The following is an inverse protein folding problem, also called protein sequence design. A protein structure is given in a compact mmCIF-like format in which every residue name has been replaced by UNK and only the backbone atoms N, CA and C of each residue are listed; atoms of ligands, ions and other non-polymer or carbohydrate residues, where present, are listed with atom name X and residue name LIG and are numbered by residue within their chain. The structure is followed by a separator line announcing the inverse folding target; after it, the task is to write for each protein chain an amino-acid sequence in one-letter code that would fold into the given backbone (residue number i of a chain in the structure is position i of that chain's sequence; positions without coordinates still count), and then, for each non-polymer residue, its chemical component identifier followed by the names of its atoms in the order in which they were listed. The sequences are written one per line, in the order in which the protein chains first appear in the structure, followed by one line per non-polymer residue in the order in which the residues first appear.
data_IF_073139027616
#
_entry.id   IF_073139027616
#
_cell.length_a   1.000
_cell.length_b   1.000
_cell.length_c   1.000
_cell.angle_alpha   90.00
_cell.angle_beta   90.00
_cell.angle_gamma   90.00
#
_symmetry.space_group_name_H-M   'P 1'
#
loop_
_entity.id
_entity.type
_entity.pdbx_description
1 polymer ?
#
# COMPACT_ATOMS: atom_id res chain seq x y z
N UNK A 1 -3.77 14.09 1.03
CA UNK A 1 -3.08 13.44 2.44
C UNK A 1 -1.32 13.20 2.10
N UNK A 2 -0.49 14.41 3.05
CA UNK A 2 0.80 14.32 2.98
C UNK A 2 1.84 13.10 3.39
N UNK A 3 1.09 12.23 4.28
CA UNK A 3 1.92 10.98 4.46
C UNK A 3 1.42 9.82 2.82
N UNK A 4 -0.01 9.78 2.54
CA UNK A 4 -0.02 9.29 1.28
C UNK A 4 0.66 9.20 0.11
N UNK A 5 1.18 10.65 -0.12
CA UNK A 5 2.02 11.11 -0.92
C UNK A 5 3.78 10.96 -0.81
N UNK A 6 3.94 10.94 0.41
CA UNK A 6 5.28 10.12 0.25
C UNK A 6 5.26 8.71 0.23
N UNK A 7 4.44 7.60 0.71
CA UNK A 7 4.25 6.76 0.95
C UNK A 7 3.46 5.56 -0.39
N UNK A 8 3.02 6.47 -1.07
CA UNK A 8 2.45 5.52 -1.91
C UNK A 8 2.70 6.29 -3.40
N UNK A 9 3.04 5.37 -4.54
CA UNK A 9 3.45 6.44 -5.85
C UNK A 9 3.05 5.31 -6.56
N UNK A 10 3.26 6.07 -7.99
CA UNK A 10 3.02 5.11 -8.83
C UNK A 10 4.01 5.36 -10.13
N UNK A 11 4.14 4.34 -10.84
CA UNK A 11 5.53 4.82 -11.80
C UNK A 11 4.46 3.56 -13.29
N UNK A 12 4.82 3.87 -14.49
CA UNK A 12 4.36 3.13 -15.34
C UNK A 12 5.31 2.05 -15.61
N UNK A 13 6.22 2.15 -15.15
CA UNK A 13 7.36 0.86 -15.05
C UNK A 13 7.67 0.18 -14.04
N UNK A 14 6.76 0.43 -13.29
CA UNK A 14 6.59 -0.71 -11.57
C UNK A 14 5.45 -1.20 -11.61
N UNK A 15 5.03 -2.46 -11.94
CA UNK A 15 3.41 -3.09 -11.89
C UNK A 15 2.68 -2.69 -12.08
N UNK A 16 3.50 -2.24 -13.85
CA UNK A 16 1.95 -1.39 -14.94
C UNK A 16 1.65 -0.28 -14.21
N UNK A 17 2.16 0.82 -13.47
CA UNK A 17 1.33 1.56 -13.47
C UNK A 17 0.32 1.37 -11.56
N UNK A 18 0.65 0.46 -11.04
CA UNK A 18 -0.96 0.49 -10.21
C UNK A 18 0.29 1.27 -9.17
N UNK A 19 -0.55 1.74 -8.37
CA UNK A 19 -0.25 2.18 -7.31
C UNK A 19 1.20 1.15 -5.97
N UNK A 20 2.01 1.89 -5.75
CA UNK A 20 2.65 0.86 -4.98
C UNK A 20 3.13 1.65 -3.56
N UNK A 21 3.60 0.36 -2.46
CA UNK A 21 3.88 1.52 -1.78
C UNK A 21 5.60 1.91 -2.00
N UNK A 22 6.10 3.38 -1.95
CA UNK A 22 7.27 3.69 -1.98
C UNK A 22 8.62 2.69 -1.55
N UNK A 23 9.51 2.49 -2.41
CA UNK A 23 10.82 1.83 -1.83
C UNK A 23 10.28 0.21 -1.98
N UNK A 24 9.12 -0.56 -2.30
CA UNK A 24 9.11 -1.36 -2.47
C UNK A 24 7.94 -2.02 -3.96
N UNK A 25 7.67 -3.30 -3.68
CA UNK A 25 6.93 -3.31 -4.82
C UNK A 25 5.65 -4.34 -4.80
N UNK A 26 4.91 -3.50 -3.85
CA UNK A 26 4.37 -3.80 -2.85
C UNK A 26 3.22 -3.40 -3.45
N UNK A 27 2.09 -3.81 -4.04
CA UNK A 27 1.30 -3.33 -4.55
C UNK A 27 -0.33 -2.79 -3.48
N UNK A 28 -0.75 -1.84 -3.35
CA UNK A 28 -2.11 -1.25 -2.25
C UNK A 28 -2.92 -2.22 -2.80
N UNK A 29 -2.95 -2.60 -3.73
CA UNK A 29 -4.06 -3.61 -4.33
C UNK A 29 -4.17 -5.08 -3.30
N UNK A 30 -2.53 -5.32 -3.31
CA UNK A 30 -1.87 -6.64 -2.99
C UNK A 30 -2.17 -6.56 -1.19
N UNK A 31 -2.20 -5.59 -0.94
CA UNK A 31 -2.57 -5.51 0.83
C UNK A 31 -3.98 -5.35 1.05
N UNK A 32 -4.82 -4.80 0.21
CA UNK A 32 -6.02 -5.29 0.56
C UNK A 32 -6.82 -6.56 0.44
N UNK A 33 -5.99 -7.43 -0.81
CA UNK A 33 -6.38 -8.77 -0.66
C UNK A 33 -5.55 -9.49 0.09
N UNK A 34 -4.98 -9.14 0.82
CA UNK A 34 -3.81 -10.10 1.98
C UNK A 34 -4.71 -9.81 3.29
N UNK A 35 -5.22 -8.49 3.94
CA UNK A 35 -6.01 -8.28 4.38
C UNK A 35 -7.33 -8.64 4.58
N UNK A 36 -7.88 -8.90 3.28
CA UNK A 36 -9.19 -9.56 3.15
C UNK A 36 -9.14 -10.84 3.22
N UNK A 37 -7.76 -11.71 3.12
CA UNK A 37 -8.01 -12.75 3.14
C UNK A 37 -7.53 -13.40 5.00
N UNK A 38 -7.49 -12.69 5.73
CA UNK A 38 -7.74 -12.79 7.13
C UNK A 38 -5.97 -12.51 7.56
N UNK A 39 -4.83 -12.69 6.72
CA UNK A 39 -3.54 -12.19 7.25
C UNK A 39 -3.84 -10.91 7.79
N UNK A 40 -2.94 -10.62 9.29
CA UNK A 40 -3.02 -9.40 10.01
C UNK A 40 -1.64 -8.56 9.48
N UNK A 41 -1.78 -7.18 9.57
CA UNK A 41 -1.08 -6.64 9.66
C UNK A 41 0.62 -6.63 9.79
N UNK A 42 0.71 -7.64 11.48
CA UNK A 42 2.11 -7.60 11.64
C UNK A 42 2.83 -8.87 10.46
N UNK A 43 1.79 -9.70 10.20
CA UNK A 43 2.04 -11.04 9.33
C UNK A 43 2.65 -10.00 7.85
N UNK A 44 2.02 -8.98 7.62
CA UNK A 44 2.47 -8.49 6.14
C UNK A 44 3.76 -7.74 6.52
N UNK A 45 3.73 -7.18 7.42
CA UNK A 45 5.05 -6.30 8.17
C UNK A 45 6.42 -7.47 7.66
N UNK A 46 6.43 -8.34 8.55
CA UNK A 46 7.25 -9.65 8.33
C UNK A 46 7.51 -10.26 7.03
N UNK A 47 6.58 -10.15 6.45
CA UNK A 47 7.13 -10.72 5.16
C UNK A 47 7.67 -9.77 4.16
N UNK A 48 7.67 -8.52 4.43
CA UNK A 48 8.24 -7.28 3.57
C UNK A 48 8.88 -6.80 4.19
N UNK A 49 10.07 -6.72 4.11
CA UNK A 49 11.01 -5.88 5.37
C UNK A 49 11.20 -4.28 5.33
N UNK A 50 10.94 -4.06 4.14
CA UNK A 50 10.71 -2.66 3.42
C UNK A 50 9.59 -1.89 3.79
N UNK A 51 8.79 -2.79 4.44
CA UNK A 51 7.06 -2.19 4.54
C UNK A 51 7.31 -1.56 5.84
N UNK A 52 6.71 0.06 5.76
CA UNK A 52 6.91 0.10 7.28
C UNK A 52 5.15 0.27 7.55
N UNK A 53 4.98 0.30 8.76
CA UNK A 53 3.88 0.85 9.88
C UNK A 53 3.38 1.91 9.10
N UNK A 54 3.95 2.86 8.74
CA UNK A 54 3.66 4.15 8.30
C UNK A 54 3.07 4.00 7.07
N UNK A 55 4.08 3.14 6.36
CA UNK A 55 3.76 2.44 4.37
C UNK A 55 2.49 1.67 4.45
N UNK A 56 2.03 0.91 5.17
CA UNK A 56 1.08 0.44 5.01
C UNK A 56 0.01 0.93 5.77
N UNK A 57 0.07 1.96 6.38
CA UNK A 57 -1.23 2.50 7.00
C UNK A 57 -1.70 4.02 5.62
N UNK A 58 -0.40 4.05 4.82
CA UNK A 58 -0.38 4.88 3.66
C UNK A 58 -1.34 4.51 2.74
N UNK A 59 -1.11 3.09 2.59
CA UNK A 59 -1.40 2.39 1.99
C UNK A 59 -3.14 2.37 1.30
N UNK A 60 -3.74 2.29 3.16
CA UNK A 60 -4.91 1.80 3.39
C UNK A 60 -5.87 3.30 3.15
N UNK A 61 -5.22 4.53 3.93
CA UNK A 61 -5.54 5.23 3.58
C UNK A 61 -6.07 6.07 1.86
N UNK A 62 -4.58 5.54 0.76
CA UNK A 62 -4.77 5.99 -0.50
C UNK A 62 -6.21 4.97 -0.54
N UNK A 63 -6.18 3.70 -0.38
CA UNK A 63 -7.38 3.04 -1.26
C UNK A 63 -9.02 3.70 -0.56
N UNK A 64 -8.99 4.40 0.62
CA UNK A 64 -10.10 4.80 1.56
C UNK A 64 -10.51 5.66 0.43
N UNK A 65 -9.24 6.71 0.15
CA UNK A 65 -9.89 8.37 -0.79
C UNK A 65 -10.05 7.94 -2.36
N UNK A 66 -9.31 6.90 -3.05
CA UNK A 66 -9.71 6.11 -4.20
C UNK A 66 -10.84 6.07 -4.10
N UNK A 67 -11.56 5.53 -2.96
CA UNK A 67 -13.11 4.44 -3.23
C UNK A 67 -13.81 5.92 -2.95
N UNK A 68 -13.89 6.20 -2.14
CA UNK A 68 -14.58 7.27 -0.96
C UNK A 68 -14.71 8.46 -1.12
N UNK A 69 -14.26 8.97 -2.49
CA UNK A 69 -14.00 10.42 -3.15
C UNK A 69 -15.49 11.28 -2.38
N UNK A 70 -16.00 11.28 -2.03
CA UNK A 70 -16.99 12.38 -1.64
C UNK A 70 -16.45 13.24 -0.63
#
# INVERSE_FOLDING_TARGET
MEAVKEFVTTDPEVMLGKPVVAGTRLTVEEILRRLAAGEHPEEILAAHPRLTPEGLKAALLYAAEALGAE
#
